data_IF_601656375793
#
_entry.id   IF_601656375793
#
_cell.length_a   1.000
_cell.length_b   1.000
_cell.length_c   1.000
_cell.angle_alpha   90.00
_cell.angle_beta   90.00
_cell.angle_gamma   90.00
#
_symmetry.space_group_name_H-M   'P 1'
#
loop_
_entity.id
_entity.type
_entity.pdbx_description
1 polymer ?
#
# COMPACT_ATOMS: atom_id res chain seq x y z
N UNK A 1 -6.36 -15.41 -14.08
CA UNK A 1 -6.40 -15.49 -12.88
C UNK A 1 -7.68 -16.09 -12.53
N UNK A 2 -7.97 -16.73 -11.50
CA UNK A 2 -9.18 -17.08 -10.57
C UNK A 2 -9.92 -16.31 -9.88
N UNK A 3 -11.36 -16.24 -9.53
CA UNK A 3 -12.00 -16.10 -8.76
C UNK A 3 -11.56 -15.13 -7.47
N UNK A 4 -10.58 -16.46 -6.57
CA UNK A 4 -10.58 -16.15 -5.40
C UNK A 4 -9.10 -15.58 -5.19
N UNK A 5 -8.24 -15.32 -6.45
CA UNK A 5 -6.74 -14.52 -6.22
C UNK A 5 -7.50 -13.29 -6.76
N UNK A 6 -8.47 -13.03 -7.51
CA UNK A 6 -9.27 -11.60 -7.70
C UNK A 6 -9.70 -10.90 -6.14
N UNK A 7 -10.38 -12.04 -5.51
CA UNK A 7 -10.76 -11.53 -4.16
C UNK A 7 -10.12 -10.54 -3.63
N UNK A 8 -8.91 -11.79 -3.22
CA UNK A 8 -7.71 -11.32 -2.75
C UNK A 8 -7.01 -10.09 -2.92
N UNK A 9 -6.53 -9.97 -4.29
CA UNK A 9 -6.26 -9.25 -4.27
C UNK A 9 -7.05 -7.73 -4.25
N UNK A 10 -7.80 -7.59 -4.29
CA UNK A 10 -9.27 -6.68 -4.58
C UNK A 10 -9.07 -6.17 -3.17
N UNK A 11 -9.62 -7.27 -2.42
CA UNK A 11 -9.44 -6.96 -0.26
C UNK A 11 -8.26 -6.49 -0.51
N UNK A 12 -7.37 -6.82 -0.63
CA UNK A 12 -5.79 -6.23 -0.19
C UNK A 12 -5.76 -5.06 -0.46
N UNK A 13 -5.83 -4.50 -1.75
CA UNK A 13 -5.91 -3.02 -2.25
C UNK A 13 -6.75 -2.35 -1.61
N UNK A 14 -7.96 -2.80 -0.98
CA UNK A 14 -8.99 -2.23 -0.13
C UNK A 14 -8.04 -1.58 1.40
N UNK A 15 -7.40 -3.05 2.01
CA UNK A 15 -6.39 -2.31 3.12
C UNK A 15 -5.52 -1.73 2.56
N UNK A 16 -4.66 -1.76 1.68
CA UNK A 16 -3.88 -0.64 1.60
C UNK A 16 -4.59 0.47 1.66
N UNK A 17 -5.28 0.98 0.94
CA UNK A 17 -5.69 2.28 0.92
C UNK A 17 -6.09 2.78 2.23
N UNK A 18 -7.21 1.86 3.03
CA UNK A 18 -7.48 2.30 4.30
C UNK A 18 -5.92 2.49 5.39
N UNK A 19 -5.14 1.65 5.20
CA UNK A 19 -3.87 1.75 5.94
C UNK A 19 -3.55 3.35 5.71
N UNK A 20 -3.39 3.68 4.21
CA UNK A 20 -2.51 4.81 3.99
C UNK A 20 -3.73 6.00 4.41
N UNK A 21 -4.82 5.73 4.10
CA UNK A 21 -5.90 6.78 5.27
C UNK A 21 -5.73 7.14 6.56
N UNK A 22 -5.76 5.97 7.00
CA UNK A 22 -5.97 5.71 8.75
C UNK A 22 -4.50 6.61 9.03
N UNK A 23 -3.71 5.76 8.10
CA UNK A 23 -2.24 6.11 9.19
C UNK A 23 -1.73 7.81 9.39
N UNK A 24 -1.93 8.32 7.52
CA UNK A 24 -0.79 9.27 7.05
C UNK A 24 -2.29 10.30 6.12
N UNK A 25 -3.35 9.79 6.42
CA UNK A 25 -4.02 11.12 5.38
C UNK A 25 -4.06 11.09 4.22
N UNK A 26 -3.76 9.88 3.36
CA UNK A 26 -3.72 10.04 2.30
C UNK A 26 -4.44 9.78 1.43
N UNK A 27 -4.89 10.18 0.16
CA UNK A 27 -6.06 9.59 -0.71
C UNK A 27 -4.96 9.56 -1.76
N UNK A 28 -5.35 7.99 -2.14
CA UNK A 28 -4.37 7.71 -3.27
C UNK A 28 -4.47 6.98 -4.59
N UNK A 29 -3.64 6.66 -5.60
CA UNK A 29 -4.49 6.70 -6.52
C UNK A 29 -3.24 5.03 -7.00
N UNK A 30 -4.30 4.20 -7.15
CA UNK A 30 -3.58 2.80 -7.20
C UNK A 30 -3.24 2.71 -8.68
N UNK A 31 -1.90 2.07 -8.96
CA UNK A 31 -1.22 1.77 -10.20
C UNK A 31 -1.48 0.17 -10.82
N UNK A 32 -1.00 -0.21 -9.78
CA UNK A 32 -0.47 -1.82 -9.99
C UNK A 32 -0.82 -2.66 -8.90
N UNK A 33 -1.34 -3.73 -8.64
CA UNK A 33 -1.34 -4.76 -7.85
C UNK A 33 -0.36 -6.07 -8.30
N UNK A 34 0.32 -6.83 -7.22
CA UNK A 34 1.05 -7.98 -7.44
C UNK A 34 0.72 -9.24 -6.54
N UNK A 35 0.38 -10.18 -6.98
CA UNK A 35 0.12 -11.03 -5.93
C UNK A 35 1.50 -12.26 -5.70
N UNK A 36 2.10 -12.24 -5.18
CA UNK A 36 2.77 -13.23 -4.90
C UNK A 36 2.57 -14.66 -5.27
N UNK A 37 3.91 -15.39 -5.67
CA UNK A 37 3.16 -16.66 -5.53
C UNK A 37 3.31 -17.59 -4.05
N UNK A 38 1.67 -18.17 -3.75
CA UNK A 38 1.48 -18.52 -2.58
C UNK A 38 2.64 -19.36 -2.08
N UNK A 39 3.40 -20.01 -2.56
CA UNK A 39 4.31 -21.29 -2.20
C UNK A 39 5.17 -20.69 -1.33
N UNK A 40 5.48 -19.04 -1.70
CA UNK A 40 6.66 -18.29 -1.40
C UNK A 40 6.62 -17.32 0.01
N UNK A 41 4.79 -16.71 -0.62
CA UNK A 41 4.07 -15.89 0.83
C UNK A 41 2.85 -15.19 0.18
N UNK A 42 2.02 -14.93 2.00
CA UNK A 42 1.14 -14.77 1.35
C UNK A 42 0.50 -13.28 1.16
N UNK A 43 1.55 -12.71 0.32
CA UNK A 43 1.29 -11.26 0.34
C UNK A 43 0.78 -10.39 -1.30
N UNK A 44 0.02 -9.68 -1.57
CA UNK A 44 0.20 -8.74 -2.26
C UNK A 44 0.82 -7.29 -2.27
N UNK A 45 1.53 -7.08 -3.26
CA UNK A 45 2.11 -5.32 -2.95
C UNK A 45 1.44 -5.02 -4.28
N UNK A 46 1.03 -3.95 -3.49
CA UNK A 46 0.06 -2.89 -4.18
C UNK A 46 0.90 -1.58 -4.13
N UNK A 47 1.25 -1.01 -5.69
CA UNK A 47 1.56 0.39 -6.04
C UNK A 47 0.65 1.31 -6.52
N UNK A 48 1.17 2.76 -6.32
CA UNK A 48 0.32 3.53 -6.43
C UNK A 48 1.54 5.18 -6.19
N UNK A 49 0.78 6.25 -6.17
CA UNK A 49 1.23 7.68 -5.74
C UNK A 49 -0.59 8.57 -4.59
N UNK A 50 0.06 9.08 -4.28
CA UNK A 50 -0.90 10.50 -4.01
C UNK A 50 -1.49 10.88 -4.86
N UNK A 51 -2.98 10.76 -5.05
CA UNK A 51 -4.17 11.57 -5.70
C UNK A 51 -3.67 13.03 -6.54
N UNK A 52 -3.17 12.97 -7.84
CA UNK A 52 -3.17 14.32 -8.04
C UNK A 52 -1.25 14.73 -8.13
N UNK A 53 -1.02 13.83 -7.58
CA UNK A 53 0.57 14.02 -7.18
C UNK A 53 1.72 12.77 -7.81
N UNK A 54 1.92 12.46 -8.98
CA UNK A 54 2.82 11.27 -9.66
C UNK A 54 4.00 11.03 -8.81
N UNK A 55 4.86 11.79 -8.57
CA UNK A 55 6.11 11.78 -7.76
C UNK A 55 6.31 11.67 -6.55
N UNK A 56 4.63 11.51 -5.86
CA UNK A 56 4.61 11.11 -4.33
C UNK A 56 3.77 9.36 -4.50
N UNK A 57 4.99 8.99 -4.98
CA UNK A 57 4.52 7.06 -5.42
C UNK A 57 5.07 6.02 -4.05
N UNK A 58 4.40 5.39 -3.40
CA UNK A 58 4.89 3.98 -2.75
C UNK A 58 4.51 3.06 -3.29
N UNK A 59 5.08 2.01 -2.71
CA UNK A 59 4.56 0.42 -2.54
C UNK A 59 4.16 -0.13 -1.34
N UNK A 60 2.84 -0.87 -1.28
CA UNK A 60 2.43 -1.71 0.26
C UNK A 60 2.48 -2.90 -0.08
N UNK A 61 3.01 -3.64 0.74
CA UNK A 61 2.61 -4.97 0.70
C UNK A 61 1.38 -5.43 1.97
N UNK A 62 0.75 -6.13 1.58
CA UNK A 62 -0.18 -6.71 2.60
C UNK A 62 -0.26 -7.72 2.36
N UNK A 63 -0.95 -8.16 4.01
CA UNK A 63 -0.34 -10.16 4.13
C UNK A 63 -1.79 -10.50 4.29
N UNK A 64 -2.57 -10.95 3.12
CA UNK A 64 -3.62 -11.16 2.84
C UNK A 64 -4.40 -12.56 4.16
N UNK A 65 -3.38 -12.97 4.59
CA UNK A 65 -3.63 -13.88 5.70
C UNK A 65 -3.92 -13.44 7.09
N UNK A 66 -2.99 -12.13 7.26
CA UNK A 66 -3.55 -11.58 9.18
C UNK A 66 -4.45 -10.25 8.90
N UNK A 67 -4.56 -9.38 7.36
CA UNK A 67 -4.93 -8.46 6.73
C UNK A 67 -4.14 -7.26 7.40
N UNK A 68 -2.50 -7.53 7.34
CA UNK A 68 -1.73 -6.22 7.84
C UNK A 68 -0.97 -6.04 6.93
N UNK A 69 -0.26 -4.48 7.30
CA UNK A 69 0.24 -4.24 6.00
C UNK A 69 1.72 -4.22 6.59
N UNK A 70 2.48 -4.88 5.76
CA UNK A 70 4.12 -5.24 6.42
C UNK A 70 4.99 -4.48 5.76
N UNK A 71 5.41 -3.91 4.82
CA UNK A 71 6.33 -3.12 3.64
C UNK A 71 6.00 -2.17 3.39
N UNK A 72 5.96 -0.77 4.06
CA UNK A 72 5.73 0.55 3.04
C UNK A 72 7.11 0.98 3.06
N UNK A 73 7.26 1.07 1.26
CA UNK A 73 8.27 1.66 0.58
C UNK A 73 7.74 3.23 -0.26
N UNK A 74 8.28 4.34 -0.36
CA UNK A 74 7.80 5.58 -0.73
C UNK A 74 8.79 6.46 -1.17
N UNK A 75 8.91 7.41 -2.27
CA UNK A 75 9.70 8.22 -3.11
C UNK A 75 9.76 9.01 -1.98
N UNK A 76 11.26 9.95 -1.68
CA UNK A 76 11.68 11.11 -1.43
C UNK A 76 10.33 11.94 -1.77
N UNK A 77 9.52 12.31 -2.38
CA UNK A 77 8.40 13.62 -2.22
C UNK A 77 7.40 12.81 -1.60
N UNK A 78 7.15 12.27 -1.58
CA UNK A 78 6.31 11.26 -0.64
C UNK A 78 6.73 11.52 0.77
N UNK A 79 7.86 11.29 1.39
CA UNK A 79 8.41 11.19 2.72
C UNK A 79 8.68 12.72 3.43
N UNK A 80 8.93 13.56 2.46
CA UNK A 80 8.67 15.00 3.00
C UNK A 80 7.04 15.24 3.18
N UNK A 81 6.49 14.97 2.22
CA UNK A 81 4.75 14.85 2.22
C UNK A 81 4.50 14.93 3.61
N UNK A 82 4.61 13.55 4.02
CA UNK A 82 4.05 13.32 5.18
C UNK A 82 4.49 14.05 6.17
N UNK A 83 5.73 13.93 6.44
CA UNK A 83 6.96 15.20 7.38
C UNK A 83 5.92 16.16 7.23
N UNK A 84 5.66 16.60 6.26
CA UNK A 84 5.09 18.33 6.04
C UNK A 84 3.41 17.98 7.14
N UNK A 85 3.11 16.77 7.37
CA UNK A 85 1.60 16.95 8.39
C UNK A 85 2.14 16.49 10.04
N UNK A 86 3.75 16.57 10.07
CA UNK A 86 3.90 16.28 11.57
C UNK A 86 4.05 14.82 11.33
N UNK A 87 3.83 14.01 10.33
CA UNK A 87 4.15 12.33 10.82
C UNK A 87 5.44 11.88 10.64
N UNK A 88 5.68 10.46 10.90
CA UNK A 88 6.78 9.81 10.67
C UNK A 88 6.39 8.77 9.56
N UNK A 89 7.28 8.86 8.40
CA UNK A 89 7.00 8.34 7.23
C UNK A 89 7.21 6.33 7.49
N UNK A 90 8.40 6.78 8.64
CA UNK A 90 9.32 5.41 9.28
C UNK A 90 8.76 4.48 10.32
N UNK A 91 7.32 5.29 10.89
CA UNK A 91 7.07 4.67 12.13
C UNK A 91 5.45 3.73 12.10
N UNK A 92 5.80 2.86 11.41
CA UNK A 92 4.66 1.79 10.98
C UNK A 92 4.52 1.00 12.91
N UNK A 93 3.06 0.41 12.12
CA UNK A 93 2.16 -0.27 13.53
C UNK A 93 1.85 -1.20 13.03
#
# INVERSE_FOLDING_TARGET
>A
MNKEDQDIIDRSESIAIKYLKETYDLDVTITERRMLPKMAMSRVTVYGYVTGNPEQNFTVSINYETGKSERFSFSSELESFIESKGLNPFNQK
#
